data_IF_084826393063
#
_entry.id   IF_084826393063
#
_cell.length_a   1.000
_cell.length_b   1.000
_cell.length_c   1.000
_cell.angle_alpha   90.00
_cell.angle_beta   90.00
_cell.angle_gamma   90.00
#
_symmetry.space_group_name_H-M   'P 1'
#
loop_
_entity.id
_entity.type
_entity.pdbx_description
1 polymer ?
#
# COMPACT_ATOMS: atom_id res chain seq x y z
N UNK A 1 -24.22 -7.45 11.85
CA UNK A 1 -22.66 -7.64 12.00
C UNK A 1 -21.81 -6.29 12.63
N UNK A 2 -20.66 -6.40 13.01
CA UNK A 2 -19.91 -5.72 13.28
C UNK A 2 -19.43 -4.72 12.18
N UNK A 3 -19.22 -3.66 12.73
CA UNK A 3 -18.83 -2.33 11.80
C UNK A 3 -17.97 -1.71 12.78
N UNK A 4 -16.60 -1.20 11.88
CA UNK A 4 -16.15 -0.21 12.79
C UNK A 4 -15.92 1.17 11.84
N UNK A 5 -16.51 2.20 12.62
CA UNK A 5 -16.92 3.66 12.03
C UNK A 5 -16.34 4.46 12.29
N UNK A 6 -15.04 5.22 11.71
CA UNK A 6 -14.42 6.51 12.27
C UNK A 6 -15.56 7.64 12.46
N UNK A 7 -16.14 7.81 13.32
CA UNK A 7 -16.96 9.16 13.61
C UNK A 7 -16.23 10.23 13.86
N UNK A 8 -15.00 10.62 14.38
CA UNK A 8 -14.63 11.93 14.07
C UNK A 8 -12.63 11.60 13.92
N UNK A 9 -12.27 12.48 14.05
CA UNK A 9 -10.56 12.61 13.78
C UNK A 9 -9.80 11.73 15.35
N UNK A 10 -9.03 10.66 14.91
CA UNK A 10 -8.93 10.26 16.33
C UNK A 10 -10.28 9.20 17.10
N UNK A 11 -11.24 9.09 16.47
CA UNK A 11 -12.35 8.28 16.83
C UNK A 11 -13.08 7.15 16.55
N UNK A 12 -12.53 5.91 16.09
CA UNK A 12 -13.52 4.79 16.15
C UNK A 12 -14.87 4.40 17.10
N UNK A 13 -15.97 3.86 16.07
CA UNK A 13 -16.65 3.36 17.36
C UNK A 13 -17.06 1.95 16.39
N UNK A 14 -17.19 1.25 17.53
CA UNK A 14 -18.16 -0.45 16.88
C UNK A 14 -19.26 -0.45 17.01
N UNK A 15 -19.71 -0.58 16.17
CA UNK A 15 -21.46 -0.83 16.47
C UNK A 15 -21.54 -1.94 15.79
N UNK A 16 -23.22 -2.74 16.47
CA UNK A 16 -23.58 -4.15 15.60
C UNK A 16 -24.47 -3.41 14.74
N UNK A 17 -24.42 -3.68 13.51
CA UNK A 17 -26.12 -3.37 12.88
C UNK A 17 -26.48 -4.32 11.58
N UNK A 18 -27.53 -4.55 10.95
CA UNK A 18 -28.36 -5.56 10.54
C UNK A 18 -27.24 -5.87 9.65
N UNK A 19 -27.05 -7.28 9.22
CA UNK A 19 -26.08 -7.53 8.24
C UNK A 19 -26.77 -7.40 6.63
N UNK A 20 -25.39 -7.09 5.64
CA UNK A 20 -25.70 -6.81 4.40
C UNK A 20 -27.20 -7.40 3.71
N UNK A 21 -27.57 -6.95 2.78
CA UNK A 21 -28.47 -7.86 1.86
C UNK A 21 -27.65 -9.00 1.16
N UNK A 22 -29.20 -9.72 0.69
CA UNK A 22 -28.40 -10.90 0.10
C UNK A 22 -27.61 -10.15 -1.42
N UNK A 23 -26.57 -11.15 -2.12
CA UNK A 23 -25.88 -10.43 -3.27
C UNK A 23 -26.86 -10.39 -4.10
N UNK A 24 -26.42 -9.17 -4.80
CA UNK A 24 -27.10 -9.00 -5.75
C UNK A 24 -26.49 -9.98 -7.27
N UNK A 25 -27.39 -10.05 -8.68
CA UNK A 25 -26.68 -10.68 -9.85
C UNK A 25 -25.75 -10.37 -9.86
N UNK A 26 -24.68 -11.21 -10.39
CA UNK A 26 -23.08 -11.02 -10.38
C UNK A 26 -22.20 -10.53 -9.43
N UNK A 27 -22.71 -10.49 -8.06
CA UNK A 27 -22.35 -9.87 -6.71
C UNK A 27 -21.70 -11.78 -5.95
N UNK A 28 -20.82 -11.22 -5.65
CA UNK A 28 -20.45 -12.19 -4.25
C UNK A 28 -20.63 -11.78 -2.82
N UNK A 29 -21.17 -12.46 -1.85
CA UNK A 29 -20.98 -11.91 -0.33
C UNK A 29 -20.13 -12.25 0.50
N UNK A 30 -18.92 -11.96 0.73
CA UNK A 30 -17.76 -12.13 1.83
C UNK A 30 -17.75 -11.83 3.15
N UNK A 31 -17.17 -12.70 3.80
CA UNK A 31 -17.01 -12.43 5.40
C UNK A 31 -15.53 -11.83 5.20
N UNK A 32 -15.24 -10.62 5.31
CA UNK A 32 -13.96 -10.37 5.51
C UNK A 32 -13.50 -11.03 6.55
N UNK A 33 -11.86 -11.73 6.71
CA UNK A 33 -11.35 -12.11 7.91
C UNK A 33 -9.84 -11.27 8.39
N UNK A 34 -9.48 -10.24 7.06
CA UNK A 34 -8.08 -9.83 7.68
C UNK A 34 -8.17 -8.49 6.45
N UNK A 35 -7.91 -7.42 7.31
CA UNK A 35 -7.91 -5.99 6.45
C UNK A 35 -6.31 -5.51 7.28
N UNK A 36 -5.79 -4.76 6.12
CA UNK A 36 -4.49 -3.85 6.29
C UNK A 36 -4.79 -2.54 7.43
N UNK A 37 -4.15 -2.23 7.56
CA UNK A 37 -4.09 -0.62 8.00
C UNK A 37 -3.04 0.15 7.28
N UNK A 38 -3.52 0.51 6.13
CA UNK A 38 -2.84 1.30 5.32
C UNK A 38 -2.36 3.05 5.66
N UNK A 39 -1.41 3.63 5.15
CA UNK A 39 -0.91 4.80 5.27
C UNK A 39 -1.84 6.29 5.29
N UNK A 40 -2.68 5.97 4.21
CA UNK A 40 -4.03 6.64 3.97
C UNK A 40 -4.74 6.42 4.79
N UNK A 41 -5.09 5.25 5.66
CA UNK A 41 -6.07 5.29 6.87
C UNK A 41 -5.93 6.28 7.48
N UNK A 42 -4.86 6.26 7.72
CA UNK A 42 -4.21 7.11 9.31
C UNK A 42 -4.14 8.49 8.43
N UNK A 43 -4.04 8.90 7.33
CA UNK A 43 -4.60 10.72 6.90
C UNK A 43 -6.19 10.73 7.21
N UNK A 44 -7.19 9.67 6.99
CA UNK A 44 -8.17 9.80 7.15
C UNK A 44 -8.54 10.33 8.67
N UNK A 45 -7.80 8.68 9.84
CA UNK A 45 -8.06 9.32 11.35
C UNK A 45 -7.48 10.10 11.61
N UNK A 46 -6.23 10.84 11.25
CA UNK A 46 -5.60 12.21 12.26
C UNK A 46 -6.13 13.11 11.45
N UNK A 47 -6.00 13.59 9.75
CA UNK A 47 -6.43 14.64 9.87
C UNK A 47 -7.76 14.61 9.11
N UNK A 48 -8.37 14.01 8.92
CA UNK A 48 -9.77 13.76 8.50
C UNK A 48 -9.60 13.88 7.07
N UNK A 49 -8.90 13.50 6.02
CA UNK A 49 -8.82 13.82 5.03
C UNK A 49 -7.53 13.42 3.93
N UNK A 50 -7.64 13.40 2.55
CA UNK A 50 -6.28 13.50 1.62
C UNK A 50 -6.57 14.44 0.43
N UNK A 51 -5.58 15.45 1.10
CA UNK A 51 -6.15 16.20 -0.04
C UNK A 51 -7.59 17.00 0.14
N UNK A 52 -8.22 17.06 -1.31
CA UNK A 52 -9.46 17.46 -1.18
C UNK A 52 -10.11 16.29 -0.57
N UNK A 53 -10.07 14.96 -1.07
CA UNK A 53 -11.42 14.43 -0.49
C UNK A 53 -10.66 13.78 1.13
N UNK A 54 -12.09 14.83 1.98
CA UNK A 54 -12.51 14.80 2.71
C UNK A 54 -13.24 13.53 3.83
N UNK A 55 -13.28 13.50 4.59
CA UNK A 55 -14.06 12.44 5.31
C UNK A 55 -15.87 12.61 5.49
N UNK A 56 -16.62 11.69 5.34
CA UNK A 56 -17.81 12.24 5.42
C UNK A 56 -18.13 10.52 6.89
N UNK A 57 -18.18 11.65 7.79
CA UNK A 57 -18.32 10.83 9.41
C UNK A 57 -20.22 10.32 9.42
N UNK A 58 -20.32 9.56 9.65
CA UNK A 58 -19.51 8.12 9.92
C UNK A 58 -18.76 7.28 8.87
N UNK A 59 -17.77 7.11 8.49
CA UNK A 59 -17.34 6.41 7.75
C UNK A 59 -16.27 5.23 8.06
N UNK A 60 -16.38 4.23 7.07
CA UNK A 60 -15.44 2.82 7.65
C UNK A 60 -14.77 2.59 6.52
N UNK A 61 -13.37 2.36 7.43
CA UNK A 61 -11.97 2.72 6.58
C UNK A 61 -11.29 1.20 6.24
N UNK A 62 -10.84 1.20 5.61
CA UNK A 62 -9.69 -0.24 5.03
C UNK A 62 -10.02 -0.50 3.51
N UNK A 63 -8.82 -0.66 3.09
CA UNK A 63 -9.29 -0.89 1.72
C UNK A 63 -7.80 -2.54 1.14
N UNK A 64 -7.14 -2.79 2.13
CA UNK A 64 -6.49 -4.11 2.01
C UNK A 64 -6.95 -5.67 2.81
N UNK A 65 -8.06 -6.14 1.78
CA UNK A 65 -8.94 -6.86 2.01
C UNK A 65 -8.73 -8.36 1.55
N UNK A 66 -8.98 -9.65 2.93
CA UNK A 66 -8.93 -11.29 2.54
C UNK A 66 -10.33 -11.59 3.64
N UNK A 67 -11.08 -12.34 2.51
CA UNK A 67 -11.90 -13.07 3.42
C UNK A 67 -12.40 -14.38 3.10
N UNK A 68 -13.52 -15.21 2.98
CA UNK A 68 -14.20 -16.06 2.58
C UNK A 68 -15.66 -15.95 1.95
N UNK A 69 -16.00 -16.31 1.14
CA UNK A 69 -17.26 -16.68 0.57
C UNK A 69 -18.44 -17.21 0.93
N UNK A 70 -19.17 -16.20 1.88
CA UNK A 70 -20.49 -16.50 2.31
C UNK A 70 -21.74 -17.44 1.62
N UNK A 71 -21.87 -16.72 -0.05
CA UNK A 71 -23.25 -16.55 -0.49
C UNK A 71 -22.48 -15.79 -1.97
N UNK A 72 -22.98 -16.32 -3.04
CA UNK A 72 -22.57 -16.01 -4.38
C UNK A 72 -24.01 -15.65 -4.63
N UNK A 73 -24.52 -14.26 -5.56
CA UNK A 73 -25.51 -14.25 -6.59
C UNK A 73 -26.11 -14.57 -7.90
N UNK A 74 -27.33 -14.48 -8.06
CA UNK A 74 -27.61 -14.66 -9.47
C UNK A 74 -26.67 -15.10 -10.68
N UNK A 75 -25.86 -16.21 -11.08
CA UNK A 75 -25.28 -15.67 -12.77
C UNK A 75 -23.97 -15.85 -12.04
N UNK A 76 -23.84 -15.85 -10.83
CA UNK A 76 -22.03 -16.38 -10.78
C UNK A 76 -21.44 -17.48 -10.44
N UNK A 77 -20.38 -17.85 -11.23
CA UNK A 77 -19.85 -19.08 -11.59
C UNK A 77 -18.60 -19.19 -11.59
N UNK A 78 -17.82 -20.24 -10.58
CA UNK A 78 -16.70 -20.15 -10.62
C UNK A 78 -16.06 -20.44 -8.69
N UNK A 79 -17.32 -19.83 -8.17
CA UNK A 79 -16.82 -19.30 -6.60
C UNK A 79 -18.36 -20.29 -5.75
N UNK A 80 -17.77 -20.68 -4.60
CA UNK A 80 -18.56 -21.72 -3.59
C UNK A 80 -18.35 -20.63 -2.42
N UNK A 81 -19.56 -21.27 -1.54
CA UNK A 81 -19.55 -20.65 -0.01
C UNK A 81 -18.10 -22.07 0.35
N UNK A 82 -17.54 -20.73 1.06
CA UNK A 82 -16.05 -21.39 2.07
C UNK A 82 -14.98 -21.01 1.08
N UNK A 83 -15.16 -20.35 -0.23
CA UNK A 83 -13.94 -20.26 -1.20
C UNK A 83 -13.17 -19.01 0.06
N UNK A 84 -11.64 -19.15 -0.18
CA UNK A 84 -10.97 -18.08 0.27
C UNK A 84 -10.56 -17.26 -0.91
N UNK A 85 -10.80 -15.75 -0.85
CA UNK A 85 -10.48 -14.87 -1.78
C UNK A 85 -9.53 -13.36 -1.16
N UNK A 86 -8.88 -12.57 -2.01
CA UNK A 86 -8.36 -11.30 -1.61
C UNK A 86 -9.65 -10.49 -2.84
N UNK A 87 -9.76 -9.39 -1.87
CA UNK A 87 -10.85 -8.89 -2.17
C UNK A 87 -9.95 -7.37 -3.40
N UNK A 88 -10.52 -6.71 -4.16
CA UNK A 88 -9.80 -5.92 -4.68
C UNK A 88 -10.90 -4.12 -4.34
N UNK A 89 -10.53 -3.59 -3.64
CA UNK A 89 -11.06 -2.06 -3.33
C UNK A 89 -11.41 -1.79 -4.73
N UNK A 90 -10.72 -1.44 -5.82
CA UNK A 90 -10.99 -0.76 -6.70
C UNK A 90 -12.59 -1.11 -7.83
N UNK A 91 -13.44 -0.43 -7.93
CA UNK A 91 -14.51 -0.74 -9.20
C UNK A 91 -14.75 0.31 -10.06
N UNK A 92 -13.33 -0.33 -11.19
CA UNK A 92 -13.41 0.57 -12.31
C UNK A 92 -14.75 0.42 -13.26
N UNK A 93 -15.56 1.60 -14.19
CA UNK A 93 -16.08 1.23 -15.23
C UNK A 93 -15.64 0.60 -16.36
N UNK A 94 -14.83 0.48 -16.94
CA UNK A 94 -14.76 -0.97 -18.25
C UNK A 94 -14.98 0.09 -19.27
N UNK A 95 -15.43 1.42 -19.34
CA UNK A 95 -15.88 2.10 -21.15
C UNK A 95 -15.61 3.21 -21.05
N UNK A 96 -14.54 4.03 -20.12
CA UNK A 96 -13.82 5.31 -20.25
C UNK A 96 -12.91 5.13 -20.83
N UNK A 97 -12.41 6.07 -21.70
CA UNK A 97 -11.14 6.39 -22.35
C UNK A 97 -9.82 5.51 -21.93
N UNK A 98 -9.86 6.13 -20.76
CA UNK A 98 -8.64 5.51 -19.40
C UNK A 98 -8.65 3.74 -19.64
N UNK A 99 -10.23 3.37 -18.94
CA UNK A 99 -9.99 2.07 -19.14
C UNK A 99 -9.64 1.40 -20.15
N UNK A 100 -10.35 2.01 -20.93
CA UNK A 100 -10.35 1.28 -23.03
C UNK A 100 -8.47 1.28 -23.10
N UNK A 101 -7.74 2.22 -22.85
CA UNK A 101 -6.36 2.68 -22.81
C UNK A 101 -5.41 1.66 -21.94
N UNK A 102 -6.32 1.17 -21.20
CA UNK A 102 -5.05 0.05 -20.06
C UNK A 102 -4.88 0.87 -18.53
N UNK A 103 -5.43 2.15 -18.47
CA UNK A 103 -5.13 3.09 -17.45
C UNK A 103 -6.63 2.91 -16.31
N UNK A 104 -6.20 1.65 -15.78
CA UNK A 104 -8.25 1.78 -15.38
C UNK A 104 -7.55 2.41 -13.48
N UNK A 105 -5.91 2.62 -13.11
CA UNK A 105 -5.96 3.28 -11.74
C UNK A 105 -6.27 4.93 -11.78
N UNK A 106 -6.42 5.59 -13.17
CA UNK A 106 -7.09 6.77 -12.77
C UNK A 106 -8.08 6.78 -13.87
N UNK A 107 -9.53 5.31 -13.51
CA UNK A 107 -10.53 5.33 -14.13
C UNK A 107 -11.19 6.73 -14.03
N UNK A 108 -11.76 7.49 -15.22
CA UNK A 108 -12.74 8.32 -14.79
C UNK A 108 -13.98 8.57 -13.98
N UNK A 109 -14.30 7.20 -13.50
CA UNK A 109 -15.15 6.82 -13.26
C UNK A 109 -15.37 5.85 -11.86
N UNK A 110 -13.32 6.20 -11.28
CA UNK A 110 -13.56 4.76 -10.21
C UNK A 110 -14.33 5.20 -8.93
N UNK A 111 -14.59 4.05 -8.08
CA UNK A 111 -15.24 4.01 -7.51
C UNK A 111 -14.34 3.33 -6.48
N UNK A 112 -13.58 3.75 -4.96
CA UNK A 112 -12.66 2.92 -4.54
C UNK A 112 -13.26 2.84 -2.84
N UNK A 113 -13.09 1.46 -2.20
CA UNK A 113 -13.68 1.04 -0.96
C UNK A 113 -12.80 2.18 -0.24
N UNK A 114 -13.19 2.66 1.38
CA UNK A 114 -12.53 2.94 1.99
C UNK A 114 -12.47 4.57 1.51
N UNK A 115 -13.28 5.43 0.57
CA UNK A 115 -13.05 6.65 0.33
C UNK A 115 -14.21 6.98 0.32
N UNK A 116 -14.46 8.92 0.86
CA UNK A 116 -15.60 9.43 0.84
C UNK A 116 -16.81 9.07 -0.03
N UNK A 117 -17.61 8.34 0.57
CA UNK A 117 -18.82 7.74 0.17
C UNK A 117 -18.80 5.91 -0.37
N UNK A 118 -17.68 6.09 -0.02
CA UNK A 118 -17.30 4.33 -0.28
C UNK A 118 -17.28 3.29 0.63
N UNK A 119 -17.59 3.03 1.72
CA UNK A 119 -17.53 2.20 2.80
C UNK A 119 -16.45 1.51 2.38
N UNK A 120 -15.31 1.17 3.18
CA UNK A 120 -14.14 -0.14 3.57
C UNK A 120 -14.70 -1.30 4.05
N UNK A 121 -13.57 -1.92 4.56
CA UNK A 121 -13.71 -3.15 5.10
C UNK A 121 -13.48 -3.32 5.86
N UNK A 122 -13.37 -2.58 7.19
CA UNK A 122 -13.19 -2.63 8.60
C UNK A 122 -15.10 -3.03 9.44
N UNK A 123 -15.57 -3.89 8.55
CA UNK A 123 -17.20 -4.14 8.84
C UNK A 123 -17.27 -6.24 8.22
N UNK A 124 -17.57 -6.78 9.27
CA UNK A 124 -17.64 -8.60 9.28
C UNK A 124 -17.93 -8.85 7.75
N UNK A 125 -19.42 -8.37 7.38
CA UNK A 125 -19.42 -8.33 5.46
C UNK A 125 -19.90 -7.77 4.73
N UNK A 126 -19.30 -8.05 3.65
CA UNK A 126 -19.55 -6.89 2.26
C UNK A 126 -20.18 -7.80 0.87
N UNK A 127 -20.52 -7.32 0.33
CA UNK A 127 -21.16 -7.90 -1.29
C UNK A 127 -20.28 -6.71 -2.36
N UNK A 128 -19.96 -7.59 -3.50
CA UNK A 128 -18.76 -6.92 -3.87
C UNK A 128 -19.35 -7.85 -5.85
N UNK A 129 -18.50 -6.77 -6.31
CA UNK A 129 -18.85 -8.08 -8.11
C UNK A 129 -17.88 -8.82 -7.91
N UNK A 130 -18.26 -10.10 -8.43
CA UNK A 130 -17.48 -11.38 -8.70
C UNK A 130 -16.34 -10.95 -9.38
N UNK A 131 -15.98 -10.44 -10.16
CA UNK A 131 -14.43 -9.77 -10.67
C UNK A 131 -13.61 -9.06 -10.00
N UNK A 132 -14.04 -8.71 -8.93
CA UNK A 132 -13.48 -8.29 -7.81
C UNK A 132 -12.90 -8.87 -6.44
N UNK A 133 -12.69 -10.38 -6.85
CA UNK A 133 -12.18 -11.64 -6.02
C UNK A 133 -11.45 -12.09 -6.48
N UNK A 134 -10.19 -12.34 -6.35
CA UNK A 134 -8.83 -13.39 -6.34
C UNK A 134 -9.02 -14.14 -5.76
N UNK A 135 -8.87 -15.60 -6.16
CA UNK A 135 -8.43 -16.71 -5.10
C UNK A 135 -7.15 -17.36 -4.53
N UNK A 136 -7.46 -17.18 -3.24
CA UNK A 136 -6.61 -16.93 -2.36
C UNK A 136 -5.72 -18.19 -1.79
N UNK A 137 -4.69 -18.84 -2.28
CA UNK A 137 -4.08 -19.96 -2.24
C UNK A 137 -4.00 -20.31 -0.48
N UNK A 138 -4.21 -21.61 -0.85
CA UNK A 138 -4.33 -22.34 0.25
C UNK A 138 -3.13 -21.70 1.34
N UNK A 139 -1.62 -22.01 0.79
CA UNK A 139 -0.56 -21.64 1.94
C UNK A 139 -0.42 -20.26 2.39
N UNK A 140 -1.34 -19.48 2.04
CA UNK A 140 -1.42 -18.34 2.45
C UNK A 140 -2.33 -18.04 3.23
N UNK A 141 -2.05 -17.11 4.40
CA UNK A 141 -3.02 -16.66 5.92
C UNK A 141 -3.73 -15.75 5.29
N UNK A 142 -4.99 -15.79 5.64
CA UNK A 142 -5.73 -14.02 5.37
C UNK A 142 -5.22 -12.84 5.55
N UNK A 143 -4.59 -13.19 6.79
CA UNK A 143 -3.50 -12.18 6.78
C UNK A 143 -2.23 -11.30 5.68
N UNK A 144 -1.58 -12.45 5.18
CA UNK A 144 -0.97 -12.54 3.60
C UNK A 144 -1.39 -12.04 2.76
N UNK A 145 -2.79 -12.80 2.91
CA UNK A 145 -3.79 -12.72 1.63
C UNK A 145 -4.17 -10.25 1.54
N UNK A 146 -4.41 -10.52 2.41
CA UNK A 146 -3.93 -8.49 3.38
C UNK A 146 -3.11 -7.87 2.32
N UNK A 147 -2.09 -8.64 2.15
CA UNK A 147 -0.69 -7.84 1.28
C UNK A 147 -0.72 -7.50 0.40
N UNK A 148 -2.15 -8.64 -0.55
CA UNK A 148 -1.82 -8.35 -1.85
C UNK A 148 -2.31 -6.76 -2.84
N UNK A 149 -3.15 -5.93 -1.65
CA UNK A 149 -2.86 -4.46 -2.24
C UNK A 149 -2.06 -4.03 -1.95
N UNK A 150 -1.52 -3.90 -0.84
CA UNK A 150 0.24 -2.80 -1.44
C UNK A 150 1.14 -3.55 -2.09
N UNK A 151 1.07 -4.77 -2.51
CA UNK A 151 1.80 -5.29 -3.27
C UNK A 151 1.94 -4.88 -4.40
N UNK A 152 0.58 -4.69 -4.86
CA UNK A 152 0.05 -4.39 -5.85
C UNK A 152 0.36 -3.10 -6.59
N UNK A 153 0.30 -2.42 -5.39
CA UNK A 153 0.98 -0.97 -5.58
C UNK A 153 2.59 -0.90 -5.96
N UNK A 154 3.24 -1.69 -5.33
CA UNK A 154 4.79 -1.66 -5.68
C UNK A 154 5.00 -2.31 -6.93
N UNK A 155 3.98 -3.67 -7.12
CA UNK A 155 4.59 -4.06 -8.50
C UNK A 155 4.48 -2.93 -9.60
N UNK A 156 3.10 -1.89 -9.65
CA UNK A 156 2.94 -1.03 -10.33
C UNK A 156 4.25 -0.18 -10.52
N UNK A 157 4.54 0.73 -9.09
CA UNK A 157 5.71 0.87 -9.00
C UNK A 157 6.80 1.25 -9.33
N UNK A 158 7.25 -0.39 -9.64
CA UNK A 158 8.28 -1.40 -10.78
C UNK A 158 8.16 -1.34 -11.96
N UNK A 159 6.92 -1.18 -12.25
CA UNK A 159 6.62 -1.43 -14.05
C UNK A 159 7.11 -0.33 -14.48
N UNK A 160 7.10 1.27 -13.34
CA UNK A 160 7.48 2.60 -13.55
C UNK A 160 8.68 2.49 -13.42
N UNK A 161 9.48 2.15 -12.29
CA UNK A 161 10.62 2.58 -12.30
C UNK A 161 11.65 1.54 -13.21
N UNK A 162 10.92 0.12 -13.52
CA UNK A 162 11.93 -0.50 -14.31
C UNK A 162 13.54 -0.75 -14.07
N UNK A 163 13.36 -1.39 -12.88
CA UNK A 163 14.46 -2.06 -12.45
C UNK A 163 15.87 -2.86 -12.98
N UNK A 164 16.60 -2.90 -12.87
CA UNK A 164 17.96 -3.56 -13.64
C UNK A 164 18.53 -4.26 -12.83
N UNK A 165 19.02 -5.44 -13.05
CA UNK A 165 19.83 -6.47 -12.49
C UNK A 165 21.35 -5.29 -12.33
N UNK A 166 21.63 -5.43 -11.31
CA UNK A 166 23.15 -4.56 -11.34
C UNK A 166 23.14 -3.29 -10.65
N UNK A 167 21.77 -2.52 -10.83
CA UNK A 167 21.21 -1.19 -10.66
C UNK A 167 21.61 -1.21 -9.19
N UNK A 168 21.45 0.10 -8.92
CA UNK A 168 21.89 0.43 -7.16
C UNK A 168 20.33 1.31 -7.15
N UNK A 169 19.77 0.87 -5.80
CA UNK A 169 18.58 1.99 -5.45
C UNK A 169 18.83 2.56 -4.18
N UNK A 170 17.86 4.02 -3.80
CA UNK A 170 17.86 4.17 -2.44
C UNK A 170 16.29 4.39 -2.35
N UNK A 171 15.87 4.61 -1.51
CA UNK A 171 14.21 4.03 -0.59
C UNK A 171 14.56 5.10 0.67
N UNK A 172 13.21 6.04 0.27
CA UNK A 172 13.23 6.94 1.89
C UNK A 172 11.82 6.07 2.19
N UNK A 173 11.66 6.30 3.75
CA UNK A 173 10.67 5.46 4.45
C UNK A 173 11.00 3.76 4.40
N UNK A 174 10.59 3.32 5.68
CA UNK A 174 11.02 1.76 6.13
C UNK A 174 9.10 1.54 6.45
N UNK A 175 8.44 2.47 6.27
CA UNK A 175 7.24 1.55 6.16
C UNK A 175 6.48 0.37 5.60
N UNK A 176 5.54 -0.06 5.20
CA UNK A 176 4.68 -0.92 4.91
C UNK A 176 5.39 -0.99 3.54
N UNK A 177 4.95 0.30 2.42
CA UNK A 177 5.34 0.22 0.98
C UNK A 177 6.60 0.27 0.98
N UNK A 178 7.41 0.91 1.63
CA UNK A 178 8.84 0.62 1.79
C UNK A 178 9.74 -0.35 2.28
N UNK A 179 8.73 -0.79 2.83
CA UNK A 179 9.99 -2.35 3.29
C UNK A 179 9.21 -3.58 2.07
N UNK A 180 8.30 -3.35 1.76
CA UNK A 180 7.56 -4.18 0.43
C UNK A 180 8.44 -3.18 -0.82
N UNK A 181 8.38 -2.00 -0.84
CA UNK A 181 9.54 -1.88 -2.15
C UNK A 181 11.70 -2.21 -2.19
N UNK A 182 11.63 -2.42 -0.64
CA UNK A 182 13.04 -3.16 -0.49
C UNK A 182 12.88 -4.65 -1.02
N UNK A 183 11.84 -5.46 -0.75
CA UNK A 183 11.77 -6.77 -0.86
C UNK A 183 12.08 -6.75 -2.59
N UNK A 184 10.82 -6.11 -3.64
CA UNK A 184 10.68 -6.11 -4.71
C UNK A 184 12.24 -6.06 -5.59
N UNK A 185 12.66 -4.59 -5.04
CA UNK A 185 14.03 -4.24 -5.60
C UNK A 185 15.12 -5.48 -5.46
N UNK A 186 15.21 -5.74 -4.37
CA UNK A 186 16.17 -6.99 -3.93
C UNK A 186 15.50 -8.78 -5.12
N UNK A 187 14.45 -8.91 -5.70
CA UNK A 187 13.86 -9.50 -6.11
C UNK A 187 14.41 -9.24 -7.59
N UNK A 188 14.21 -7.50 -7.82
CA UNK A 188 14.36 -7.56 -9.50
C UNK A 188 16.14 -7.49 -9.39
N UNK A 189 16.81 -7.90 -9.00
CA UNK A 189 17.82 -8.21 -8.97
C UNK A 189 19.42 -6.83 -8.89
N UNK A 190 18.84 -5.31 -8.30
CA UNK A 190 19.39 -4.37 -7.68
C UNK A 190 20.28 -4.78 -6.92
N UNK A 191 21.69 -4.55 -6.93
CA UNK A 191 22.97 -4.64 -6.45
C UNK A 191 23.02 -4.28 -4.84
N UNK A 192 22.72 -3.19 -4.56
CA UNK A 192 22.98 -2.61 -3.44
C UNK A 192 21.68 -1.93 -3.28
N UNK A 193 21.33 -1.59 -1.78
CA UNK A 193 20.00 -0.95 -1.66
C UNK A 193 20.14 -0.15 -0.57
N UNK A 194 19.93 0.74 -0.51
CA UNK A 194 20.08 1.85 1.03
C UNK A 194 18.29 1.82 1.01
N UNK A 195 18.06 2.11 2.64
CA UNK A 195 17.00 2.05 3.27
C UNK A 195 17.34 3.55 4.27
N UNK A 196 16.40 4.29 4.23
CA UNK A 196 16.20 5.70 4.66
C UNK A 196 15.13 5.40 5.74
N UNK A 197 14.98 5.56 7.29
CA UNK A 197 14.39 5.33 7.92
C UNK A 197 14.75 6.12 8.97
N UNK A 198 14.01 6.70 10.05
CA UNK A 198 13.77 7.16 11.56
C UNK A 198 13.88 6.41 12.48
N UNK A 199 12.65 5.43 12.62
CA UNK A 199 12.65 3.79 13.75
C UNK A 199 13.78 3.31 13.44
N UNK A 200 14.40 2.82 14.82
CA UNK A 200 15.30 1.96 14.80
C UNK A 200 14.49 0.38 14.62
N UNK A 201 13.42 -0.24 15.04
CA UNK A 201 12.91 -1.15 14.49
C UNK A 201 12.60 -1.31 13.14
N UNK A 202 12.00 -0.81 12.44
CA UNK A 202 11.51 -0.63 11.12
C UNK A 202 13.02 -0.64 10.18
N UNK A 203 14.25 0.04 10.15
CA UNK A 203 15.85 0.20 9.73
C UNK A 203 15.95 -1.25 9.80
N UNK A 204 15.90 -2.32 11.32
CA UNK A 204 15.93 -3.54 11.30
C UNK A 204 15.29 -4.74 10.52
N UNK A 205 14.07 -4.20 10.28
CA UNK A 205 13.11 -4.73 9.28
C UNK A 205 13.50 -4.58 8.06
N UNK A 206 13.93 -3.15 7.50
CA UNK A 206 14.64 -2.58 6.31
C UNK A 206 15.30 -3.88 5.57
N UNK A 207 16.55 -4.50 6.65
CA UNK A 207 17.38 -5.00 6.86
C UNK A 207 17.07 -6.48 6.16
N UNK A 208 15.76 -6.88 7.15
CA UNK A 208 15.32 -8.33 7.36
C UNK A 208 14.83 -8.44 5.65
N UNK A 209 14.06 -7.18 5.40
CA UNK A 209 13.66 -7.60 3.78
C UNK A 209 14.73 -7.40 2.72
N UNK A 210 15.88 -6.87 2.94
CA UNK A 210 17.04 -7.19 1.90
C UNK A 210 17.63 -5.86 1.55
N UNK A 211 17.62 -4.90 2.46
CA UNK A 211 18.41 -3.24 2.42
C UNK A 211 19.87 -4.03 2.45
N UNK A 212 21.02 -3.35 1.77
CA UNK A 212 22.30 -3.82 1.88
C UNK A 212 22.61 -2.96 3.14
N UNK A 213 22.27 -1.54 3.04
CA UNK A 213 22.38 -0.42 4.11
C UNK A 213 21.36 0.13 4.56
N UNK A 214 21.06 0.86 5.85
CA UNK A 214 20.00 1.56 6.88
C UNK A 214 20.91 2.96 6.96
N UNK A 215 19.84 4.05 6.61
CA UNK A 215 20.55 5.42 7.01
C UNK A 215 19.46 5.56 8.06
N UNK A 216 19.65 6.12 9.56
CA UNK A 216 18.94 6.98 10.18
C UNK A 216 19.16 8.62 9.97
N UNK A 217 17.84 9.30 9.37
CA UNK A 217 18.65 10.86 9.00
C UNK A 217 18.68 11.38 10.09
N UNK A 218 18.06 11.10 11.05
CA UNK A 218 18.53 12.21 12.33
C UNK A 218 20.23 11.52 12.40
N UNK A 219 20.81 11.27 12.42
CA UNK A 219 22.38 10.98 12.70
C UNK A 219 22.90 11.13 11.21
N UNK A 220 22.82 11.20 10.06
CA UNK A 220 23.26 11.12 9.11
C UNK A 220 22.56 11.47 7.41
N UNK A 221 23.16 13.00 6.78
CA UNK A 221 22.55 13.28 5.59
C UNK A 221 22.37 12.10 4.94
N UNK A 222 21.32 11.76 4.28
CA UNK A 222 21.49 10.39 3.06
C UNK A 222 21.89 10.46 2.15
N UNK A 223 21.58 11.92 1.61
CA UNK A 223 22.46 12.11 0.21
C UNK A 223 23.89 12.08 0.05
N UNK A 224 24.50 12.51 1.12
CA UNK A 224 25.73 13.07 1.77
C UNK A 224 26.25 11.21 1.79
N UNK A 225 25.80 10.45 2.27
CA UNK A 225 25.83 8.88 2.54
C UNK A 225 26.21 7.99 1.11
N UNK A 226 24.71 8.03 0.35
CA UNK A 226 24.74 7.55 -0.53
C UNK A 226 25.91 7.95 -1.79
N UNK A 227 26.12 9.64 -1.67
CA UNK A 227 26.92 9.88 -2.40
C UNK A 227 28.35 9.56 -2.30
N UNK A 228 28.78 9.63 -0.79
CA UNK A 228 29.77 8.93 -0.98
C UNK A 228 30.27 7.40 -1.23
N UNK A 229 29.02 7.04 -0.37
CA UNK A 229 29.12 5.21 -1.12
C UNK A 229 29.52 5.03 -2.92
N UNK A 230 28.61 5.93 -3.44
CA UNK A 230 28.88 5.60 -5.14
C UNK A 230 29.94 6.70 -5.29
N UNK A 231 30.89 7.29 -4.91
CA UNK A 231 31.92 8.06 -5.13
C UNK A 231 31.46 9.70 -6.06
N UNK A 232 30.55 10.17 -5.56
CA UNK A 232 29.68 10.85 -6.25
C UNK A 232 28.60 10.58 -7.45
N UNK A 233 28.84 9.68 -7.85
CA UNK A 233 27.48 9.17 -8.70
C UNK A 233 26.35 9.37 -8.94
N UNK A 234 25.79 8.78 -7.13
CA UNK A 234 24.49 8.55 -6.92
C UNK A 234 23.55 7.17 -7.87
N UNK A 235 22.55 7.11 -7.23
CA UNK A 235 21.76 6.02 -7.75
C UNK A 235 21.19 5.79 -8.38
N UNK A 236 20.84 4.40 -9.67
CA UNK A 236 19.92 4.07 -10.87
C UNK A 236 18.65 4.35 -10.35
N UNK A 237 18.11 4.38 -9.21
CA UNK A 237 16.69 4.77 -8.51
C UNK A 237 16.59 5.39 -7.74
N UNK A 238 15.95 6.35 -7.16
CA UNK A 238 15.71 7.16 -5.81
C UNK A 238 14.24 6.43 -5.83
N UNK A 239 13.35 6.35 -4.68
CA UNK A 239 12.00 6.10 -4.06
C UNK A 239 11.84 5.99 -3.05
N UNK A 240 10.77 7.59 -3.24
CA UNK A 240 10.39 8.57 -1.94
C UNK A 240 8.69 7.36 -1.89
N UNK A 241 8.86 6.20 -0.27
CA UNK A 241 7.86 6.11 0.00
C UNK A 241 7.33 7.06 1.24
N UNK A 242 7.97 7.56 1.48
CA UNK A 242 8.00 8.49 2.94
C UNK A 242 6.78 9.78 2.81
N UNK A 243 6.76 10.27 1.48
CA UNK A 243 6.73 11.62 1.19
C UNK A 243 6.51 12.58 2.62
N UNK A 244 7.69 12.28 3.15
CA UNK A 244 7.95 13.29 4.77
C UNK A 244 8.85 14.86 4.22
N UNK A 245 8.57 15.96 4.35
CA UNK A 245 9.55 16.78 4.71
C UNK A 245 10.03 17.46 2.87
N UNK A 246 11.04 16.89 2.91
CA UNK A 246 12.25 17.48 1.49
C UNK A 246 12.47 15.97 1.33
N UNK A 247 11.48 14.72 1.41
CA UNK A 247 12.61 13.52 1.08
C UNK A 247 12.11 13.09 -0.75
N UNK A 248 11.56 13.92 -1.36
CA UNK A 248 11.25 13.79 -2.89
C UNK A 248 12.91 14.50 -3.35
N UNK A 249 12.82 15.82 -2.62
CA UNK A 249 13.77 16.53 -3.19
C UNK A 249 15.09 15.72 -2.80
N UNK A 250 15.38 15.12 -1.77
CA UNK A 250 16.48 14.21 -1.58
C UNK A 250 16.55 13.37 -2.74
N UNK A 251 15.36 12.08 -2.86
CA UNK A 251 15.56 11.46 -3.89
C UNK A 251 16.24 12.37 -5.37
N UNK A 252 15.98 13.65 -5.72
CA UNK A 252 16.48 14.27 -6.68
C UNK A 252 17.91 14.17 -6.64
N UNK A 253 18.41 14.79 -5.25
CA UNK A 253 19.64 14.55 -5.26
C UNK A 253 20.81 13.34 -4.99
N UNK A 254 19.94 12.68 -4.69
CA UNK A 254 20.56 11.52 -4.99
C UNK A 254 20.57 10.38 -6.02
N UNK A 255 19.76 10.68 -6.74
CA UNK A 255 19.72 9.83 -8.19
C UNK A 255 20.73 10.39 -8.97
N UNK A 256 21.13 9.54 -9.73
CA UNK A 256 22.75 9.80 -10.68
C UNK A 256 22.06 10.68 -12.05
N UNK A 257 22.81 11.03 -12.95
CA UNK A 257 22.32 11.86 -13.73
C UNK A 257 21.61 10.88 -14.91
N UNK A 258 20.67 11.26 -15.66
CA UNK A 258 19.93 10.26 -16.61
C UNK A 258 18.85 9.14 -15.31
N UNK A 259 18.88 9.03 -14.09
CA UNK A 259 18.22 8.59 -13.00
C UNK A 259 16.78 8.49 -13.04
N UNK A 260 16.48 7.85 -12.24
CA UNK A 260 15.23 7.40 -12.09
C UNK A 260 14.89 7.88 -10.79
N UNK A 261 13.74 8.74 -10.68
CA UNK A 261 13.18 9.17 -9.19
C UNK A 261 11.22 8.41 -9.15
N UNK A 262 10.74 7.81 -8.52
CA UNK A 262 9.56 7.44 -8.27
C UNK A 262 9.19 7.87 -7.08
N UNK A 263 8.02 8.36 -6.98
CA UNK A 263 7.28 8.53 -5.84
C UNK A 263 5.98 8.02 -5.49
N UNK A 264 5.71 6.84 -4.35
CA UNK A 264 4.87 6.11 -4.17
C UNK A 264 3.86 6.66 -3.11
N UNK A 265 4.66 7.82 -1.87
CA UNK A 265 4.24 8.26 -0.32
C UNK A 265 3.42 8.87 -1.45
N UNK A 266 2.36 9.22 -0.35
CA UNK A 266 1.38 10.14 -0.20
C UNK A 266 1.82 11.79 0.92
N UNK A 267 2.37 12.77 0.39
CA UNK A 267 2.32 13.90 0.96
C UNK A 267 1.32 14.38 1.47
N UNK A 268 1.18 15.22 3.02
CA UNK A 268 0.33 15.52 3.78
C UNK A 268 0.29 16.81 2.91
N UNK A 269 0.58 17.54 2.48
CA UNK A 269 0.77 19.14 1.59
C UNK A 269 0.00 18.57 -0.15
N UNK A 270 -0.94 19.50 0.05
CA UNK A 270 -1.60 19.43 -1.36
C UNK A 270 -0.46 20.08 -2.21
N UNK A 271 0.57 20.81 -1.80
CA UNK A 271 1.67 21.40 -2.75
C UNK A 271 2.92 21.08 -2.32
N UNK A 272 3.49 20.34 -3.12
CA UNK A 272 5.59 20.39 -2.48
C UNK A 272 6.20 21.17 -3.84
N UNK A 273 6.99 21.44 -2.99
CA UNK A 273 8.26 22.55 -4.29
C UNK A 273 9.23 21.29 -4.44
N UNK A 274 9.42 21.30 -6.02
CA UNK A 274 10.38 20.64 -6.31
C UNK A 274 11.98 21.45 -6.61
N UNK A 275 13.21 20.80 -6.33
CA UNK A 275 14.53 21.22 -6.72
C UNK A 275 14.49 20.81 -8.78
N UNK A 276 13.52 21.72 -9.24
CA UNK A 276 13.44 21.48 -10.91
C UNK A 276 14.57 21.60 -11.66
N UNK A 277 15.90 22.62 -10.92
CA UNK A 277 16.89 22.98 -11.76
C UNK A 277 17.90 21.36 -11.84
N UNK A 278 17.78 21.02 -10.59
CA UNK A 278 18.73 19.50 -10.22
C UNK A 278 17.81 18.70 -11.18
N UNK A 279 16.97 18.44 -11.02
CA UNK A 279 15.71 17.64 -11.79
C UNK A 279 16.55 17.70 -13.67
N UNK A 280 15.98 18.90 -13.81
CA UNK A 280 16.55 19.28 -15.77
C UNK A 280 17.99 19.19 -15.68
N UNK A 281 18.83 19.47 -14.79
CA UNK A 281 20.26 19.56 -15.14
C UNK A 281 21.13 17.79 -15.04
N UNK A 282 20.28 16.92 -14.10
CA UNK A 282 20.37 15.48 -14.06
C UNK A 282 19.92 15.21 -15.36
N UNK A 283 18.89 15.19 -16.27
CA UNK A 283 17.69 14.94 -17.17
C UNK A 283 17.35 13.49 -16.63
N UNK A 284 16.54 13.53 -15.07
CA UNK A 284 16.09 12.89 -14.51
C UNK A 284 14.53 12.66 -15.06
N UNK A 285 14.52 11.68 -14.82
CA UNK A 285 12.70 10.65 -15.35
C UNK A 285 12.19 10.45 -13.83
N UNK A 286 11.06 11.78 -13.82
CA UNK A 286 9.91 11.80 -12.22
C UNK A 286 9.16 10.59 -12.62
N UNK A 287 8.93 9.99 -11.91
CA UNK A 287 6.94 8.99 -11.52
C UNK A 287 6.45 9.30 -10.65
N UNK A 288 4.88 9.46 -10.62
CA UNK A 288 4.07 9.71 -9.54
C UNK A 288 3.06 8.43 -9.61
N UNK A 289 3.27 7.34 -8.52
CA UNK A 289 2.25 6.44 -8.24
C UNK A 289 1.35 6.62 -8.03
N UNK A 290 -0.50 6.06 -9.14
CA UNK A 290 -1.15 5.86 -8.28
C UNK A 290 -1.61 4.61 -8.31
N UNK A 291 -1.68 4.02 -7.34
CA UNK A 291 -2.47 2.54 -6.57
C UNK A 291 -1.61 1.79 -7.61
N UNK A 292 -2.48 0.92 -7.95
CA UNK A 292 -2.09 -0.36 -8.58
C UNK A 292 -2.82 -0.62 -10.37
N UNK A 293 -2.77 -0.94 -11.10
CA UNK A 293 -3.39 -1.05 -12.64
C UNK A 293 -3.44 -2.50 -12.97
N UNK A 294 -4.25 -3.40 -12.43
CA UNK A 294 -4.78 -4.87 -12.74
C UNK A 294 -3.06 -5.74 -12.55
N UNK A 295 -2.52 -5.34 -11.21
CA UNK A 295 -1.22 -5.86 -10.66
C UNK A 295 -1.79 -6.65 -9.47
N UNK A 296 -2.85 -6.97 -9.03
CA UNK A 296 -2.74 -7.72 -7.66
C UNK A 296 -2.64 -9.33 -8.12
N UNK A 297 -3.28 -9.66 -9.57
CA UNK A 297 -2.78 -11.29 -9.67
C UNK A 297 -1.20 -11.63 -9.79
N UNK A 298 -0.75 -10.20 -10.06
CA UNK A 298 1.20 -10.69 -9.75
C UNK A 298 1.57 -10.57 -8.91
N UNK A 299 0.93 -9.39 -7.71
CA UNK A 299 1.41 -9.48 -6.21
C UNK A 299 1.03 -10.75 -5.96
N UNK A 300 -0.32 -10.88 -5.64
CA UNK A 300 -0.82 -12.37 -5.66
C UNK A 300 0.12 -14.03 -5.85
N UNK A 301 0.60 -13.99 -7.21
CA UNK A 301 1.65 -14.94 -7.58
C UNK A 301 2.89 -14.72 -6.55
N UNK A 302 3.17 -13.84 -6.56
CA UNK A 302 4.79 -12.99 -5.84
C UNK A 302 4.70 -13.82 -4.61
N UNK A 303 3.82 -13.43 -3.62
CA UNK A 303 3.33 -13.88 -2.07
C UNK A 303 3.36 -15.28 -2.25
N UNK A 304 2.36 -15.59 -3.23
CA UNK A 304 2.61 -17.12 -3.19
C UNK A 304 3.86 -17.81 -3.53
N UNK A 305 4.66 -17.44 -4.53
CA UNK A 305 5.88 -18.18 -4.50
C UNK A 305 6.80 -17.92 -3.98
N UNK A 306 6.94 -16.61 -2.93
CA UNK A 306 8.03 -16.65 -1.77
C UNK A 306 7.35 -15.64 -0.51
N UNK A 307 6.91 -16.25 -0.20
CA UNK A 307 5.75 -16.02 1.07
C UNK A 307 6.90 -15.51 2.10
N UNK A 308 7.93 -16.19 2.54
CA UNK A 308 9.28 -15.39 3.28
C UNK A 308 9.32 -14.30 3.14
N UNK A 309 9.63 -14.03 2.20
CA UNK A 309 10.06 -12.38 1.57
C UNK A 309 8.99 -11.70 2.04
N UNK A 310 7.90 -11.57 1.96
CA UNK A 310 7.31 -10.62 2.18
C UNK A 310 6.53 -11.16 4.00
N UNK A 311 6.48 -11.98 4.52
CA UNK A 311 5.87 -12.11 5.74
C UNK A 311 6.36 -11.30 6.63
N UNK A 312 7.43 -11.33 6.49
CA UNK A 312 8.21 -10.22 7.73
C UNK A 312 7.90 -8.78 8.35
N UNK A 313 7.00 -8.29 6.97
CA UNK A 313 6.37 -6.99 6.79
C UNK A 313 4.76 -7.12 7.90
N UNK A 314 4.38 -7.94 8.18
CA UNK A 314 3.30 -8.30 8.53
C UNK A 314 3.92 -8.58 10.16
N UNK A 315 3.74 -7.27 11.31
CA UNK A 315 4.36 -7.54 12.64
C UNK A 315 3.07 -7.61 13.91
N UNK A 316 2.17 -6.67 13.25
CA UNK A 316 1.29 -6.89 14.45
C UNK A 316 -0.52 -7.28 13.87
N UNK A 317 -1.22 -7.73 14.70
CA UNK A 317 -2.04 -8.18 14.70
C UNK A 317 -3.41 -7.73 15.65
N UNK A 318 -4.36 -7.32 15.28
CA UNK A 318 -5.71 -6.89 16.49
C UNK A 318 -6.80 -7.41 16.20
N UNK A 319 -7.98 -7.39 16.99
CA UNK A 319 -9.43 -7.57 16.60
C UNK A 319 -10.02 -6.49 16.30
N UNK A 320 -11.17 -6.51 15.69
CA UNK A 320 -12.11 -5.48 15.20
C UNK A 320 -12.31 -4.53 16.43
N UNK A 321 -12.57 -5.08 17.36
CA UNK A 321 -12.98 -4.63 18.74
C UNK A 321 -11.69 -3.66 19.05
N UNK A 322 -10.45 -3.84 18.87
CA UNK A 322 -9.06 -3.44 19.08
C UNK A 322 -8.64 -2.22 18.39
N UNK A 323 -9.38 -1.73 17.13
CA UNK A 323 -9.53 -0.83 16.36
C UNK A 323 -9.06 0.55 16.81
N UNK A 324 -9.35 1.12 17.59
CA UNK A 324 -8.88 2.19 17.90
C UNK A 324 -7.30 2.28 17.96
N UNK A 325 -6.81 1.36 19.44
CA UNK A 325 -5.54 1.41 20.20
C UNK A 325 -4.67 0.88 18.58
N UNK A 326 -5.30 -0.11 17.57
CA UNK A 326 -4.70 -0.17 16.62
C UNK A 326 -3.94 0.90 15.55
N UNK A 327 -4.77 1.65 15.56
CA UNK A 327 -4.72 2.83 14.75
C UNK A 327 -3.91 3.93 15.35
N UNK A 328 -3.94 4.21 16.96
CA UNK A 328 -3.20 4.87 17.87
C UNK A 328 -1.51 4.34 17.99
N UNK A 329 -1.48 3.27 17.86
CA UNK A 329 0.08 2.33 17.48
C UNK A 329 -0.08 2.76 16.35
N UNK A 330 -0.22 2.78 14.90
CA UNK A 330 0.08 2.86 13.93
C UNK A 330 0.45 4.28 13.47
N UNK A 331 -0.02 5.65 14.13
CA UNK A 331 0.09 7.21 14.41
C UNK A 331 1.03 7.48 14.71
N UNK A 332 1.09 6.65 16.11
CA UNK A 332 2.35 6.70 16.88
C UNK A 332 4.27 6.55 16.10
N UNK A 333 3.76 5.74 15.36
CA UNK A 333 5.09 4.82 15.25
C UNK A 333 5.88 3.88 16.22
N UNK A 334 4.92 3.61 17.60
CA UNK A 334 5.39 3.16 18.16
C UNK A 334 5.31 1.59 18.07
N UNK A 335 6.33 0.84 18.96
CA UNK A 335 6.69 -0.74 19.36
C UNK A 335 6.50 -1.41 17.83
N UNK A 336 7.21 -0.36 17.42
CA UNK A 336 7.95 -1.13 15.92
C UNK A 336 6.95 -1.50 14.88
N UNK A 337 6.27 -1.39 15.02
CA UNK A 337 4.70 -1.40 13.87
C UNK A 337 5.62 -1.36 12.51
N UNK A 338 5.58 -2.52 11.89
CA UNK A 338 5.45 -3.03 10.47
C UNK A 338 4.34 -2.65 9.86
N UNK A 339 3.90 -3.60 9.67
CA UNK A 339 2.56 -3.86 9.16
C UNK A 339 1.27 -4.22 10.16
N UNK A 340 0.24 -3.53 10.31
CA UNK A 340 -1.18 -3.64 11.51
C UNK A 340 -1.68 -4.70 10.21
N UNK A 341 -2.85 -5.69 10.67
CA UNK A 341 -3.51 -6.34 10.12
C UNK A 341 -4.60 -6.40 11.48
N UNK A 342 -5.77 -5.91 10.73
CA UNK A 342 -7.30 -6.31 11.64
C UNK A 342 -7.99 -7.68 11.24
N UNK A 343 -7.94 -8.41 12.89
CA UNK A 343 -8.99 -9.80 12.05
C UNK A 343 -10.27 -9.45 12.67
N UNK A 344 -11.31 -9.83 11.85
CA UNK A 344 -12.97 -10.02 12.16
C UNK A 344 -13.31 -11.61 11.97
#
# INVERSE_FOLDING_TARGET
MLVAELTSPHQFQVTDVPPVADPEPGQIQVAVKAVGVCGSDLHYFSEGGIGDARCLYPMVLGHEPAGVVVKTGPGVSGWAAGDRAVLEPALYCYHCELCMTGHHNVCANIRFMSMPAEPGFFRELVNLPAQNLLPLPKNLSDAEGALVEPLAVIVHSMHLATPRPGETALVFGAGPIGLLTVAMLKLSGIRRIWSVEPVGARRELARVMGADAVIDPSAADPVHEVLRDTSGRGVDIAIDCAAQRDTINQCLHAARNAGRVVVTGIPAQDHVSLAFHIMRRKELTFYSVRRSNHDSETALRLLESEPKRFAPVLTHQRSLSEIQTAFELCASYSDGVGKMTIRL
#
